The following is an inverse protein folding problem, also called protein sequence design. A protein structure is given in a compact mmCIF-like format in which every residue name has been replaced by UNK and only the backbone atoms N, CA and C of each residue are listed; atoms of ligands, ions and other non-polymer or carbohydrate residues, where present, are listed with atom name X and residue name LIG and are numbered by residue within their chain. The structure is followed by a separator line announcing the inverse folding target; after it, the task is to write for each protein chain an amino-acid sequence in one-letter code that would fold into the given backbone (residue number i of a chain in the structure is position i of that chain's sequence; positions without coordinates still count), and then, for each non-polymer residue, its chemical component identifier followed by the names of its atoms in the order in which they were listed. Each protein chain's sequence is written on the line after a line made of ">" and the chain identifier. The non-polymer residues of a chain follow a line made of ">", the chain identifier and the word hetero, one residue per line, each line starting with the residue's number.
data_IF_873580523695
#
_entry.id   IF_873580523695
#
_cell.length_a   1.000
_cell.length_b   1.000
_cell.length_c   1.000
_cell.angle_alpha   90.00
_cell.angle_beta   90.00
_cell.angle_gamma   90.00
#
_symmetry.space_group_name_H-M   'P 1'
#
loop_
_entity.id
_entity.type
_entity.pdbx_description
1 polymer ?
#
# COMPACT_ATOMS: atom_id res chain seq x y z
N UNK A 1 30.05 -5.98 -12.58
CA UNK A 1 28.68 -5.55 -12.58
C UNK A 1 27.59 -5.71 -11.05
N UNK A 2 27.39 -4.32 -10.27
CA UNK A 2 26.87 -4.22 -9.32
C UNK A 2 25.12 -4.18 -9.80
N UNK A 3 24.66 -5.02 -8.80
CA UNK A 3 22.97 -4.60 -9.53
C UNK A 3 22.52 -3.74 -8.79
N UNK A 4 21.68 -2.57 -9.39
CA UNK A 4 20.94 -1.65 -9.13
C UNK A 4 19.67 -2.16 -7.90
N UNK A 5 20.39 -2.41 -6.67
CA UNK A 5 19.50 -2.30 -5.23
C UNK A 5 18.70 -0.86 -5.60
N UNK A 6 17.56 -1.52 -6.12
CA UNK A 6 16.29 -0.64 -6.12
C UNK A 6 15.63 -0.86 -4.46
N UNK A 7 15.92 0.82 -4.00
CA UNK A 7 15.61 1.13 -2.63
C UNK A 7 14.73 0.47 -2.54
N UNK A 8 14.16 -0.87 -1.79
CA UNK A 8 12.49 -1.32 -1.58
C UNK A 8 12.52 -0.14 0.14
N UNK A 9 11.34 0.51 0.46
CA UNK A 9 10.79 1.43 1.11
C UNK A 9 10.67 -0.06 2.29
N UNK A 10 10.71 0.14 3.68
CA UNK A 10 10.14 -0.91 5.08
C UNK A 10 8.75 -0.90 4.60
N UNK A 11 8.00 -1.82 5.16
CA UNK A 11 7.18 -1.89 5.29
C UNK A 11 5.80 -1.30 5.80
N UNK A 12 6.27 -0.41 6.67
CA UNK A 12 5.40 0.91 7.63
C UNK A 12 5.63 1.74 6.45
N UNK A 13 6.49 2.26 5.75
CA UNK A 13 6.92 3.16 4.93
C UNK A 13 5.85 3.16 3.60
N UNK A 14 5.99 2.14 3.51
CA UNK A 14 5.13 1.35 2.26
C UNK A 14 3.86 1.53 2.47
N UNK A 15 3.31 1.40 3.78
CA UNK A 15 1.60 1.54 3.70
C UNK A 15 1.28 2.61 3.99
N UNK A 16 2.04 3.40 4.69
CA UNK A 16 1.81 5.07 4.71
C UNK A 16 1.82 5.67 3.66
N UNK A 17 2.71 5.09 2.22
CA UNK A 17 2.74 5.96 1.03
C UNK A 17 1.71 5.29 0.25
N UNK A 18 1.00 4.29 0.61
CA UNK A 18 -0.49 3.75 0.18
C UNK A 18 -1.02 4.30 0.20
N UNK A 19 -1.66 4.51 1.73
CA UNK A 19 -2.51 5.70 2.46
C UNK A 19 -2.56 7.03 2.10
N UNK A 20 -1.10 7.39 1.78
CA UNK A 20 -1.36 9.02 1.81
C UNK A 20 -1.86 9.04 0.10
N UNK A 21 -0.80 7.77 -0.75
CA UNK A 21 -1.66 8.07 -2.11
C UNK A 21 -3.30 7.25 -2.03
N UNK A 22 -4.40 7.20 -1.62
CA UNK A 22 -5.51 7.43 -1.38
C UNK A 22 -5.98 8.24 -1.20
N UNK A 23 -5.82 9.74 -0.32
CA UNK A 23 -5.86 10.53 0.38
C UNK A 23 -5.82 10.94 -0.30
N UNK A 24 -4.62 11.24 -1.72
CA UNK A 24 -4.68 12.43 -2.68
C UNK A 24 -5.00 12.28 -3.83
N UNK A 25 -5.29 10.73 -4.38
CA UNK A 25 -5.39 10.30 -5.34
C UNK A 25 -7.67 10.19 -5.72
N UNK A 26 -8.14 10.20 -4.64
CA UNK A 26 -9.35 9.69 -3.94
C UNK A 26 -10.34 10.73 -3.40
N UNK A 27 -9.80 11.95 -2.25
CA UNK A 27 -9.79 12.93 -1.82
C UNK A 27 -10.75 12.52 -0.32
N UNK A 28 -9.93 11.37 -0.24
CA UNK A 28 -10.41 10.54 0.95
C UNK A 28 -9.66 11.05 2.45
N UNK A 29 -10.28 11.38 3.39
CA UNK A 29 -9.93 11.78 4.38
C UNK A 29 -8.87 10.85 5.15
N UNK A 30 -7.94 11.17 5.77
CA UNK A 30 -6.57 10.60 6.63
C UNK A 30 -7.27 9.70 7.36
N UNK A 31 -7.97 10.14 7.97
CA UNK A 31 -8.96 8.68 8.68
C UNK A 31 -9.26 7.58 8.71
N UNK A 32 -10.22 7.93 7.28
CA UNK A 32 -10.62 6.87 6.22
C UNK A 32 -9.92 5.89 5.91
N UNK A 33 -8.59 6.64 4.76
CA UNK A 33 -8.05 5.83 4.39
C UNK A 33 -6.81 4.90 5.01
N UNK A 34 -6.94 5.28 6.16
CA UNK A 34 -5.68 4.85 7.37
C UNK A 34 -6.73 3.65 7.54
N UNK A 35 -7.85 3.50 8.10
CA UNK A 35 -8.72 2.84 8.19
C UNK A 35 -9.55 1.45 6.93
N UNK A 36 -9.23 1.85 5.76
CA UNK A 36 -9.16 1.09 4.90
C UNK A 36 -8.10 0.67 4.20
N UNK A 37 -6.82 0.78 4.59
CA UNK A 37 -5.56 0.31 5.14
C UNK A 37 -5.48 -0.67 5.87
N UNK A 38 -6.27 -0.72 6.88
CA UNK A 38 -6.31 -1.51 8.07
C UNK A 38 -7.29 -3.00 7.88
N UNK A 39 -8.02 -2.35 7.06
CA UNK A 39 -9.07 -3.35 6.81
C UNK A 39 -8.53 -3.78 5.59
N UNK A 40 -7.54 -4.04 4.79
CA UNK A 40 -7.11 -4.89 3.69
C UNK A 40 -5.55 -5.21 4.55
N UNK A 41 -4.61 -5.07 5.55
CA UNK A 41 -3.67 -5.57 6.11
C UNK A 41 -5.02 -6.86 6.77
N UNK A 42 -5.83 -6.43 7.70
CA UNK A 42 -6.84 -7.72 8.11
C UNK A 42 -7.12 -8.80 7.11
N UNK A 43 -7.27 -8.31 5.82
CA UNK A 43 -7.65 -9.27 5.06
C UNK A 43 -6.70 -9.71 4.20
N UNK A 44 -5.51 -9.95 4.43
CA UNK A 44 -4.39 -10.35 4.53
C UNK A 44 -3.50 -9.64 3.30
N UNK A 45 -4.11 -8.74 2.25
CA UNK A 45 -3.93 -8.10 1.11
C UNK A 45 -2.03 -7.63 0.79
N UNK A 46 -1.58 -7.62 2.37
CA UNK A 46 -0.17 -6.97 1.91
C UNK A 46 0.84 -8.21 2.51
N UNK A 47 0.22 -9.40 2.96
CA UNK A 47 1.14 -10.32 3.65
C UNK A 47 3.00 -10.39 2.72
N UNK A 48 2.71 -10.35 1.00
CA UNK A 48 3.26 -10.89 0.50
C UNK A 48 4.36 -9.85 0.37
N UNK A 49 4.00 -8.52 0.87
CA UNK A 49 4.50 -7.08 1.38
C UNK A 49 5.88 -7.24 1.98
N UNK A 50 5.39 -8.39 3.27
CA UNK A 50 6.33 -8.50 4.44
C UNK A 50 7.31 -9.68 4.00
N UNK A 51 7.11 -10.75 3.60
CA UNK A 51 7.98 -11.61 2.84
C UNK A 51 8.96 -10.74 1.79
N UNK A 52 8.80 -10.31 0.61
CA UNK A 52 9.18 -9.89 -0.78
C UNK A 52 9.46 -8.21 -0.28
N UNK A 53 10.61 -7.65 0.09
CA UNK A 53 10.68 -6.16 -0.33
C UNK A 53 10.74 -5.45 -1.52
N UNK A 54 11.02 -6.33 -2.61
CA UNK A 54 11.36 -6.17 -4.08
C UNK A 54 9.65 -5.45 -4.88
N UNK A 55 8.28 -6.42 -3.98
CA UNK A 55 7.48 -5.20 -3.88
C UNK A 55 6.95 -3.88 -3.37
N UNK A 56 7.71 -3.32 -2.63
CA UNK A 56 7.57 -1.91 -1.60
C UNK A 56 8.17 -0.75 -2.37
N UNK A 57 7.93 -0.70 -3.43
CA UNK A 57 8.41 0.17 -4.64
C UNK A 57 7.18 1.41 -4.45
N UNK A 58 7.30 2.33 -5.00
CA UNK A 58 6.29 3.77 -5.30
C UNK A 58 5.65 3.25 -6.59
N UNK A 59 6.19 2.52 -7.62
CA UNK A 59 4.83 1.93 -8.44
C UNK A 59 4.45 1.03 -8.10
N UNK A 60 4.38 0.24 -7.57
CA UNK A 60 3.49 -0.92 -6.65
C UNK A 60 2.92 -0.19 -5.56
N UNK A 61 2.95 0.68 -4.62
CA UNK A 61 2.35 1.46 -3.68
C UNK A 61 1.41 2.00 -4.78
N UNK A 62 1.50 3.09 -5.58
CA UNK A 62 0.49 2.98 -6.46
C UNK A 62 -0.68 2.41 -7.53
N UNK A 63 -0.36 1.14 -7.83
CA UNK A 63 -1.42 0.11 -7.88
C UNK A 63 -1.85 -0.55 -6.88
N UNK A 64 -1.21 -0.68 -5.45
CA UNK A 64 -2.15 -0.90 -4.47
C UNK A 64 -3.33 0.02 -3.68
N UNK A 65 -2.52 1.29 -3.58
CA UNK A 65 -3.83 2.27 -3.62
C UNK A 65 -4.96 2.30 -4.36
N UNK A 66 -4.82 2.11 -5.70
CA UNK A 66 -5.79 1.89 -6.74
C UNK A 66 -6.05 0.62 -6.55
N UNK A 67 -5.91 -0.11 -6.15
CA UNK A 67 -6.52 -1.61 -6.27
C UNK A 67 -7.47 -1.53 -4.50
N UNK A 68 -6.78 -1.35 -3.46
CA UNK A 68 -7.63 -0.93 -2.49
C UNK A 68 -8.43 0.05 -2.56
N UNK A 69 -8.32 0.77 -2.79
CA UNK A 69 -10.00 1.67 -3.04
C UNK A 69 -10.79 1.35 -3.39
N UNK A 70 -10.92 0.58 -5.01
CA UNK A 70 -11.56 -0.45 -5.60
C UNK A 70 -12.27 -1.15 -5.01
N UNK A 71 -11.45 -1.88 -4.19
CA UNK A 71 -11.94 -3.07 -3.15
C UNK A 71 -12.59 -2.59 -1.95
N UNK A 72 -12.53 -1.54 -1.48
CA UNK A 72 -12.60 -0.72 -0.60
C UNK A 72 -14.43 -0.92 0.09
N UNK A 73 -15.13 -1.58 -0.24
CA UNK A 73 -16.64 -2.13 0.05
C UNK A 73 -16.46 -3.44 0.48
N UNK A 74 -15.34 -4.35 -0.05
CA UNK A 74 -15.46 -5.86 0.04
C UNK A 74 -13.91 -6.81 0.70
N UNK A 75 -13.40 -5.53 1.70
CA UNK A 75 -12.36 -5.97 2.82
C UNK A 75 -13.23 -6.13 3.76
N UNK A 76 -13.53 -6.64 4.86
CA UNK A 76 -14.14 -7.28 6.29
C UNK A 76 -14.21 -5.52 6.86
#
# INVERSE_FOLDING_TARGET
>A
MMAKKTASMSYEAYLDEVTTLITEKYDMSDDDAIRLVMRAQAAEFFVAHDDDASLRTLDRAHEDARTVFKLRDTFP
#
